data_IF_927179924182
#
_entry.id   IF_927179924182
#
_cell.length_a   1.000
_cell.length_b   1.000
_cell.length_c   1.000
_cell.angle_alpha   90.00
_cell.angle_beta   90.00
_cell.angle_gamma   90.00
#
_symmetry.space_group_name_H-M   'P 1'
#
loop_
_entity.id
_entity.type
_entity.pdbx_description
1 polymer ?
#
# COMPACT_ATOMS: atom_id res chain seq x y z
N UNK A 1 1.87 -9.77 19.16
CA UNK A 1 1.07 -10.30 18.64
C UNK A 1 1.03 -12.07 18.30
N UNK A 2 -0.25 -12.60 18.30
CA UNK A 2 -0.13 -14.11 18.20
C UNK A 2 0.24 -14.75 17.17
N UNK A 3 0.70 -13.93 16.01
CA UNK A 3 1.34 -14.41 14.93
C UNK A 3 2.58 -13.81 14.49
N UNK A 4 3.54 -14.87 14.39
CA UNK A 4 5.00 -14.32 13.49
C UNK A 4 4.48 -13.21 12.70
N UNK A 5 4.97 -12.42 12.18
CA UNK A 5 4.72 -11.39 11.11
C UNK A 5 6.03 -10.67 10.40
N UNK A 6 6.09 -10.48 9.27
CA UNK A 6 6.99 -9.26 8.74
C UNK A 6 6.36 -8.87 7.33
N UNK A 7 6.53 -7.49 7.34
CA UNK A 7 5.96 -6.69 5.98
C UNK A 7 4.22 -6.92 5.84
N UNK A 8 3.88 -7.02 6.92
CA UNK A 8 2.43 -7.27 7.44
C UNK A 8 2.03 -5.39 7.32
N UNK A 9 0.53 -4.91 6.98
CA UNK A 9 0.38 -3.93 6.60
C UNK A 9 -0.61 -3.58 7.92
N UNK A 10 -0.69 -2.47 8.62
CA UNK A 10 -1.38 -2.37 9.65
C UNK A 10 -2.32 -0.57 10.18
N UNK A 11 -3.72 -0.61 10.45
CA UNK A 11 -4.46 0.74 10.62
C UNK A 11 -4.97 0.61 11.98
N UNK A 12 -5.13 2.16 12.50
CA UNK A 12 -5.71 2.17 13.85
C UNK A 12 -6.88 2.65 13.45
N UNK A 13 -8.01 1.76 13.94
CA UNK A 13 -9.54 1.87 14.11
C UNK A 13 -9.81 3.27 14.67
N UNK A 14 -11.29 2.97 14.43
CA UNK A 14 -11.99 4.48 15.00
C UNK A 14 -12.08 4.57 16.23
N UNK A 15 -11.72 3.52 17.15
CA UNK A 15 -12.14 3.32 18.44
C UNK A 15 -10.24 3.28 19.18
N UNK A 16 -9.52 3.29 18.24
CA UNK A 16 -8.03 3.80 18.78
C UNK A 16 -7.48 1.91 18.64
N UNK A 17 -8.38 0.97 18.53
CA UNK A 17 -7.47 -0.35 18.23
C UNK A 17 -6.91 -0.16 16.94
N UNK A 18 -5.70 -1.45 17.06
CA UNK A 18 -5.20 -1.75 15.73
C UNK A 18 -5.04 -3.15 15.26
N UNK A 19 -5.89 -3.46 14.34
CA UNK A 19 -5.92 -4.22 12.92
C UNK A 19 -4.54 -4.58 12.16
N UNK A 20 -4.24 -5.55 12.14
CA UNK A 20 -3.31 -6.78 11.15
C UNK A 20 -3.42 -7.22 10.47
N UNK A 21 -3.03 -7.93 9.70
CA UNK A 21 -3.38 -8.96 8.23
C UNK A 21 -1.93 -8.88 7.41
N UNK A 22 -1.73 -10.52 6.98
CA UNK A 22 -1.14 -10.80 6.05
C UNK A 22 0.63 -10.87 6.87
N UNK A 23 1.40 -10.29 5.80
CA UNK A 23 2.96 -10.33 6.55
C UNK A 23 4.31 -11.80 6.44
N UNK A 24 4.11 -12.00 5.51
CA UNK A 24 4.81 -13.44 5.31
C UNK A 24 6.14 -13.56 4.73
N UNK A 25 6.43 -12.24 4.88
CA UNK A 25 8.27 -11.95 5.09
C UNK A 25 9.20 -12.54 6.07
N UNK A 26 8.23 -12.39 7.21
CA UNK A 26 8.97 -13.24 8.46
C UNK A 26 8.23 -13.85 9.38
N UNK A 27 8.32 -14.71 10.17
CA UNK A 27 8.02 -15.43 11.06
C UNK A 27 7.54 -16.90 10.30
N UNK A 28 7.43 -17.15 9.35
CA UNK A 28 7.18 -18.07 8.28
C UNK A 28 6.17 -18.00 7.29
N UNK A 29 5.98 -19.05 5.91
CA UNK A 29 5.22 -18.53 5.41
C UNK A 29 4.11 -19.23 5.30
N UNK A 30 2.73 -18.79 5.87
CA UNK A 30 1.59 -19.45 5.96
C UNK A 30 0.57 -18.45 5.62
N UNK A 31 -0.83 -18.63 5.95
CA UNK A 31 -1.83 -18.06 5.96
C UNK A 31 -1.86 -17.21 7.14
N UNK A 32 -2.07 -16.18 7.30
CA UNK A 32 -1.66 -14.97 8.59
C UNK A 32 -3.01 -14.15 8.58
N UNK A 33 -4.14 -14.89 8.91
CA UNK A 33 -5.34 -14.10 9.25
C UNK A 33 -5.20 -12.70 10.06
N UNK A 34 -6.30 -12.08 10.36
CA UNK A 34 -6.11 -10.52 10.92
C UNK A 34 -6.16 -10.89 12.70
N UNK A 35 -5.73 -10.09 13.06
CA UNK A 35 -5.59 -9.46 14.18
C UNK A 35 -5.53 -8.49 15.10
N UNK A 36 -6.28 -7.89 16.16
CA UNK A 36 -6.61 -6.99 16.67
C UNK A 36 -5.65 -7.12 18.08
N UNK A 37 -4.97 -5.28 18.30
CA UNK A 37 -4.48 -5.00 19.32
C UNK A 37 -5.18 -4.04 19.88
N UNK A 38 -5.72 -4.16 21.18
CA UNK A 38 -5.91 -2.81 22.56
C UNK A 38 -5.12 -2.78 22.89
N UNK A 39 -4.71 -1.05 22.83
CA UNK A 39 -3.43 -0.51 23.65
C UNK A 39 -3.77 -0.10 24.99
N UNK A 40 -5.29 0.16 25.11
CA UNK A 40 -5.64 -0.13 26.78
C UNK A 40 -5.73 -1.06 27.63
N UNK A 41 -5.92 -2.75 26.89
CA UNK A 41 -5.33 -3.91 27.65
C UNK A 41 -4.35 -4.32 27.42
N UNK A 42 -3.50 -3.98 26.21
CA UNK A 42 -2.48 -4.51 26.09
C UNK A 42 -2.17 -6.25 25.19
N UNK A 43 -3.38 -6.19 24.74
CA UNK A 43 -3.70 -7.70 24.19
C UNK A 43 -4.08 -8.20 22.79
N UNK A 44 -3.77 -8.95 22.32
CA UNK A 44 -4.00 -9.37 21.39
C UNK A 44 -4.62 -10.09 20.86
N UNK A 45 -6.18 -9.89 20.01
CA UNK A 45 -7.01 -10.81 20.10
C UNK A 45 -7.30 -11.39 18.45
N UNK A 46 -6.99 -12.72 17.99
CA UNK A 46 -7.20 -13.47 16.86
C UNK A 46 -8.48 -13.26 16.29
N UNK A 47 -8.56 -12.79 14.63
CA UNK A 47 -9.27 -12.26 14.04
C UNK A 47 -9.89 -13.52 12.73
N UNK A 48 -10.25 -14.85 13.22
CA UNK A 48 -10.18 -15.84 11.97
C UNK A 48 -10.82 -15.56 10.99
N UNK A 49 -12.21 -14.92 10.64
CA UNK A 49 -12.97 -14.75 10.36
C UNK A 49 -12.26 -13.47 8.99
N UNK A 50 -11.12 -12.65 9.66
CA UNK A 50 -11.09 -11.61 9.02
C UNK A 50 -9.30 -12.72 8.03
N UNK A 51 -10.43 -13.02 7.05
CA UNK A 51 -8.97 -14.13 6.13
C UNK A 51 -8.07 -13.27 5.38
N UNK A 52 -7.13 -13.56 5.15
CA UNK A 52 -6.19 -13.21 4.45
C UNK A 52 -6.15 -13.53 2.60
N UNK A 53 -6.63 -15.01 2.43
CA UNK A 53 -6.72 -15.10 1.04
C UNK A 53 -7.59 -14.35 -0.13
N UNK A 54 -8.54 -13.87 0.83
CA UNK A 54 -9.00 -13.18 -0.79
C UNK A 54 -8.31 -11.27 -1.01
N UNK A 55 -7.34 -11.31 -0.13
CA UNK A 55 -6.40 -9.84 -0.60
C UNK A 55 -4.89 -10.82 -1.44
N UNK A 56 -4.98 -11.86 -1.46
CA UNK A 56 -3.26 -12.22 -1.81
C UNK A 56 -3.20 -11.82 -3.36
N UNK A 57 -2.22 -11.28 -3.55
CA UNK A 57 -2.02 -10.91 -5.01
C UNK A 57 -1.57 -12.39 -5.67
N UNK A 58 -1.39 -12.36 -7.21
CA UNK A 58 -0.86 -13.62 -8.09
C UNK A 58 0.53 -13.27 -8.39
N UNK A 59 1.74 -13.14 -7.26
CA UNK A 59 2.82 -12.66 -6.67
C UNK A 59 3.21 -14.04 -7.51
N UNK A 60 4.83 -13.86 -8.48
CA UNK A 60 5.38 -15.31 -9.18
C UNK A 60 6.88 -15.64 -7.80
N UNK A 61 6.33 -15.04 -6.51
CA UNK A 61 7.39 -15.43 -5.32
C UNK A 61 5.99 -16.21 -4.61
N UNK A 62 4.82 -16.25 -4.45
CA UNK A 62 4.31 -17.20 -4.10
C UNK A 62 3.80 -16.42 -2.70
N UNK A 63 3.30 -17.45 -1.65
CA UNK A 63 2.98 -16.62 -0.73
C UNK A 63 3.89 -15.56 0.28
N UNK A 64 5.07 -15.66 0.31
CA UNK A 64 6.01 -14.79 0.75
C UNK A 64 5.85 -13.35 0.54
N UNK A 65 5.42 -13.12 -0.70
CA UNK A 65 4.87 -12.23 -1.49
C UNK A 65 3.63 -11.14 -1.07
N UNK A 66 2.81 -12.33 -1.49
CA UNK A 66 1.17 -12.05 -1.62
C UNK A 66 0.49 -11.67 -0.99
N UNK A 67 0.48 -11.95 0.57
CA UNK A 67 0.00 -11.00 1.77
C UNK A 67 1.19 -9.62 2.16
N UNK A 68 1.70 -9.61 1.53
CA UNK A 68 2.11 -8.09 2.23
C UNK A 68 2.05 -6.71 1.67
N UNK A 69 2.43 -5.91 2.36
CA UNK A 69 1.85 -4.21 2.06
C UNK A 69 0.83 -3.84 1.68
N UNK A 70 -0.39 -4.91 2.34
CA UNK A 70 -1.78 -4.15 2.23
C UNK A 70 -2.19 -3.28 2.53
N UNK A 71 -2.74 -2.43 1.21
CA UNK A 71 -3.46 -1.08 1.53
C UNK A 71 -4.49 -0.95 2.22
N UNK A 72 -4.24 -0.68 3.28
CA UNK A 72 -5.13 -0.76 4.70
C UNK A 72 -5.68 0.80 5.04
N UNK A 73 -6.99 1.08 5.16
CA UNK A 73 -7.46 2.37 5.38
C UNK A 73 -8.70 1.72 6.55
N UNK A 74 -8.13 2.36 7.85
CA UNK A 74 -9.52 2.08 8.80
C UNK A 74 -10.65 3.05 8.49
N UNK A 75 -12.15 2.87 8.71
CA UNK A 75 -13.34 3.22 8.18
C UNK A 75 -14.31 3.17 9.50
N UNK A 76 -15.58 3.67 9.54
CA UNK A 76 -16.78 3.75 10.24
C UNK A 76 -16.71 2.33 10.59
N UNK A 77 -16.94 2.72 11.91
CA UNK A 77 -17.94 1.47 12.93
C UNK A 77 -16.63 -0.04 12.88
N UNK A 78 -15.63 0.25 13.02
CA UNK A 78 -14.42 -0.78 13.30
C UNK A 78 -14.47 -1.21 12.27
N UNK A 79 -14.56 -0.93 11.20
CA UNK A 79 -13.89 -1.84 9.59
C UNK A 79 -13.05 -1.10 8.96
N UNK A 80 -12.38 -2.30 8.01
CA UNK A 80 -10.90 -1.79 7.37
C UNK A 80 -11.31 -2.29 5.68
N UNK A 81 -10.98 -0.81 4.96
CA UNK A 81 -11.22 -1.12 3.41
C UNK A 81 -9.71 -1.66 3.00
N UNK A 82 -9.79 -2.89 2.45
CA UNK A 82 -8.12 -3.42 1.83
C UNK A 82 -8.46 -2.46 0.46
N UNK A 83 -7.79 -1.51 0.38
CA UNK A 83 -7.86 -1.22 -1.39
C UNK A 83 -6.48 -1.99 -2.73
N UNK A 84 -5.85 -2.81 -1.89
CA UNK A 84 -4.99 -3.61 -2.74
C UNK A 84 -3.98 -4.14 -1.73
N UNK A 85 -2.65 -4.30 -2.14
CA UNK A 85 -2.04 -4.46 -3.52
C UNK A 85 -2.48 -5.27 -4.75
N UNK A 86 -3.62 -6.51 -4.56
CA UNK A 86 -4.31 -7.42 -5.10
C UNK A 86 -5.72 -6.58 -5.56
N UNK A 87 -5.80 -7.04 -6.85
CA UNK A 87 -6.96 -6.29 -7.84
C UNK A 87 -8.19 -6.36 -7.27
N UNK A 88 -8.36 -7.77 -6.55
CA UNK A 88 -9.68 -7.60 -5.91
C UNK A 88 -9.29 -6.55 -4.27
N UNK A 89 -10.64 -5.82 -4.07
CA UNK A 89 -10.83 -5.18 -2.72
C UNK A 89 -11.65 -5.85 -1.92
N UNK A 90 -11.38 -5.74 -0.14
CA UNK A 90 -12.20 -6.41 0.63
C UNK A 90 -12.27 -5.48 1.58
N UNK A 91 -13.75 -5.42 2.45
CA UNK A 91 -13.50 -5.42 3.82
C UNK A 91 -13.23 -6.00 4.51
N UNK A 92 -12.76 -5.66 5.90
CA UNK A 92 -12.78 -6.60 7.09
C UNK A 92 -13.41 -6.12 7.86
N UNK A 93 -14.15 -6.48 9.03
CA UNK A 93 -15.39 -5.89 10.50
C UNK A 93 -14.15 -6.93 11.85
N UNK A 94 -14.41 -5.90 12.49
CA UNK A 94 -13.43 -6.23 13.77
C UNK A 94 -14.44 -6.04 14.87
N UNK A 95 -15.20 -5.31 14.85
CA UNK A 95 -16.33 -4.45 16.19
C UNK A 95 -16.98 -5.76 16.76
N UNK A 96 -18.27 -5.54 17.83
CA UNK A 96 -18.61 -5.70 18.46
C UNK A 96 -19.40 -7.56 17.70
N UNK A 97 -19.99 -6.82 16.67
CA UNK A 97 -20.89 -7.36 15.83
C UNK A 97 -19.95 -8.65 15.13
N UNK A 98 -18.66 -8.80 15.10
CA UNK A 98 -17.91 -9.32 14.32
C UNK A 98 -16.67 -10.24 15.75
N UNK A 99 -16.66 -10.70 16.55
CA UNK A 99 -16.42 -11.26 17.45
C UNK A 99 -14.99 -11.56 17.16
N UNK A 100 -14.97 -12.48 15.84
CA UNK A 100 -14.40 -13.74 15.32
C UNK A 100 -13.73 -12.98 14.16
N UNK A 101 -13.79 -11.91 13.62
CA UNK A 101 -13.67 -11.22 12.39
C UNK A 101 -14.73 -11.10 11.65
N UNK A 102 -14.76 -10.33 10.38
CA UNK A 102 -15.15 -11.08 9.18
C UNK A 102 -14.47 -10.31 7.62
N UNK A 103 -14.47 -10.61 6.51
CA UNK A 103 -14.31 -10.93 5.50
C UNK A 103 -15.55 -10.12 4.30
N UNK A 104 -15.61 -9.52 3.72
CA UNK A 104 -16.41 -9.52 2.38
C UNK A 104 -15.81 -8.62 1.23
N UNK A 105 -16.23 -9.12 -0.23
CA UNK A 105 -15.50 -8.24 -1.04
C UNK A 105 -15.96 -7.09 -1.06
N UNK A 106 -15.36 -6.02 -1.92
CA UNK A 106 -15.57 -4.68 -1.68
C UNK A 106 -15.20 -4.17 -3.29
N UNK A 107 -15.76 -5.30 -4.44
CA UNK A 107 -15.44 -5.46 -5.76
C UNK A 107 -13.77 -5.16 -6.20
N UNK A 108 -13.44 -5.24 -7.67
CA UNK A 108 -12.50 -5.30 -8.20
C UNK A 108 -11.72 -3.63 -8.16
N UNK A 109 -10.72 -3.00 -8.12
CA UNK A 109 -10.02 -2.21 -8.70
C UNK A 109 -9.76 -1.71 -10.38
N UNK A 110 -11.12 -1.61 -10.38
CA UNK A 110 -11.57 -1.38 -12.11
C UNK A 110 -10.85 -2.76 -13.08
N UNK A 111 -10.45 -2.44 -13.70
CA UNK A 111 -9.67 -3.28 -14.75
C UNK A 111 -8.14 -3.56 -14.49
N UNK A 112 -7.69 -3.19 -13.28
CA UNK A 112 -6.10 -3.39 -12.94
C UNK A 112 -5.86 -4.71 -12.27
N UNK A 113 -4.59 -4.42 -12.80
CA UNK A 113 -3.76 -5.83 -12.35
C UNK A 113 -3.27 -5.64 -10.53
N UNK A 114 -2.48 -6.77 -9.74
CA UNK A 114 -2.16 -6.53 -8.93
C UNK A 114 -0.90 -5.41 -9.24
N UNK A 115 -0.93 -4.67 -7.81
CA UNK A 115 0.11 -3.34 -7.94
C UNK A 115 0.77 -3.58 -6.49
N UNK A 116 1.84 -4.71 -6.80
CA UNK A 116 2.41 -4.56 -5.47
C UNK A 116 3.07 -3.31 -5.17
N UNK A 117 3.91 -2.80 -4.14
CA UNK A 117 4.47 -1.79 -4.20
C UNK A 117 3.99 -0.75 -4.76
N UNK A 118 2.55 -0.66 -5.55
CA UNK A 118 2.16 0.85 -5.17
C UNK A 118 1.90 1.56 -4.36
N UNK A 119 1.33 2.40 -4.00
CA UNK A 119 0.71 3.51 -3.19
C UNK A 119 -0.77 3.45 -3.10
N UNK A 120 -1.33 3.36 -1.95
CA UNK A 120 -2.56 4.60 -2.22
C UNK A 120 -2.70 5.30 -0.95
N UNK A 121 -3.34 6.73 -0.97
CA UNK A 121 -3.43 7.57 -0.23
C UNK A 121 -5.40 8.21 -0.45
N UNK A 122 -5.67 7.84 1.35
CA UNK A 122 -6.81 9.14 1.35
C UNK A 122 -6.45 10.51 1.57
N UNK A 123 -7.04 11.27 0.36
CA UNK A 123 -7.16 12.68 0.13
C UNK A 123 -7.59 13.36 0.60
N UNK A 124 -8.99 12.55 0.73
CA UNK A 124 -10.87 13.13 1.16
C UNK A 124 -11.61 12.44 1.96
N UNK A 125 -10.75 12.09 3.76
CA UNK A 125 -12.00 11.26 4.08
C UNK A 125 -13.29 11.37 4.33
N UNK A 126 -13.62 12.99 4.43
CA UNK A 126 -15.25 13.43 4.36
C UNK A 126 -15.80 12.55 3.37
N UNK A 127 -15.53 12.46 2.31
CA UNK A 127 -16.22 11.98 0.93
C UNK A 127 -15.33 10.79 0.54
N UNK A 128 -14.64 9.81 1.74
CA UNK A 128 -14.30 8.45 1.32
C UNK A 128 -13.44 8.23 0.08
N UNK A 129 -12.61 9.38 -0.80
CA UNK A 129 -11.75 9.35 -1.95
C UNK A 129 -10.05 8.91 -1.41
N UNK A 130 -10.05 8.37 -1.67
CA UNK A 130 -8.49 7.46 -2.18
C UNK A 130 -8.15 7.11 -3.64
N UNK A 131 -6.99 7.73 -3.86
CA UNK A 131 -5.76 7.65 -4.92
C UNK A 131 -5.27 6.21 -4.80
N UNK A 132 -5.00 5.67 -5.59
CA UNK A 132 -3.89 4.39 -5.85
C UNK A 132 -3.58 4.93 -7.06
N UNK A 133 -2.03 4.77 -6.68
CA UNK A 133 -0.93 4.76 -7.99
C UNK A 133 0.35 3.76 -7.82
N UNK A 134 0.33 3.43 -8.98
CA UNK A 134 1.54 2.31 -9.71
C UNK A 134 1.49 1.23 -9.22
N UNK A 135 2.76 0.53 -8.71
CA UNK A 135 2.91 -0.57 -8.42
C UNK A 135 3.45 -1.81 -9.75
N UNK A 136 3.54 -2.73 -9.13
CA UNK A 136 4.28 -3.74 -10.33
C UNK A 136 3.29 -5.28 -10.14
N UNK A 137 2.52 -6.20 -10.76
CA UNK A 137 2.01 -7.60 -10.71
C UNK A 137 3.21 -8.17 -9.74
N UNK A 138 4.42 -8.55 -9.20
CA UNK A 138 4.66 -9.03 -8.75
C UNK A 138 6.06 -8.24 -7.61
N UNK A 139 6.38 -8.53 -6.91
CA UNK A 139 7.49 -7.64 -5.93
C UNK A 139 8.48 -7.74 -6.29
N UNK A 140 8.81 -8.48 -6.97
CA UNK A 140 9.99 -8.22 -7.82
C UNK A 140 10.35 -8.88 -9.65
N UNK A 141 10.86 -8.43 -10.15
CA UNK A 141 11.46 -9.21 -11.75
C UNK A 141 10.34 -8.53 -12.30
N UNK A 142 9.26 -7.33 -12.20
CA UNK A 142 8.44 -7.18 -13.04
C UNK A 142 8.21 -5.72 -13.29
N UNK A 143 7.93 -5.54 -14.01
CA UNK A 143 7.84 -4.37 -15.05
C UNK A 143 6.48 -3.15 -13.93
N UNK A 144 7.01 -1.63 -13.72
CA UNK A 144 6.34 -1.11 -12.60
C UNK A 144 5.17 -0.41 -13.95
N UNK A 145 4.46 0.03 -13.28
CA UNK A 145 2.92 0.85 -14.51
C UNK A 145 2.69 1.92 -13.51
N UNK A 146 2.00 3.12 -14.71
CA UNK A 146 1.68 4.53 -14.04
C UNK A 146 0.38 4.73 -14.19
N UNK A 147 -0.45 3.45 -13.69
CA UNK A 147 -1.72 3.40 -13.80
C UNK A 147 -2.12 4.44 -11.90
N UNK A 148 -2.85 4.94 -12.70
CA UNK A 148 -4.17 5.36 -11.00
C UNK A 148 -5.16 5.66 -11.34
N UNK A 149 -6.36 5.35 -9.96
CA UNK A 149 -7.31 5.14 -9.62
C UNK A 149 -7.71 6.14 -8.35
N UNK A 150 -8.93 6.95 -8.79
CA UNK A 150 -10.01 7.30 -7.37
C UNK A 150 -10.99 6.11 -7.42
N UNK A 151 -10.48 5.59 -6.04
CA UNK A 151 -11.42 4.70 -5.42
C UNK A 151 -12.46 5.75 -4.56
N UNK A 152 -13.78 5.55 -4.55
CA UNK A 152 -14.86 5.74 -3.33
C UNK A 152 -15.45 5.17 -2.74
N UNK A 153 -15.39 4.95 -1.48
CA UNK A 153 -15.81 4.58 -0.15
C UNK A 153 -17.16 5.25 0.55
N UNK A 154 -18.48 4.83 0.84
CA UNK A 154 -18.92 5.29 1.94
C UNK A 154 -19.59 4.38 2.91
N UNK A 155 -20.28 3.92 3.02
CA UNK A 155 -20.79 2.48 3.62
C UNK A 155 -20.15 1.42 3.51
N UNK A 156 -19.51 0.82 4.98
CA UNK A 156 -18.93 -0.33 5.14
C UNK A 156 -19.62 -1.61 4.84
N UNK A 157 -18.98 -2.76 3.75
CA UNK A 157 -19.59 -3.83 3.67
C UNK A 157 -20.22 -3.53 2.24
N UNK A 158 -20.24 -2.22 0.99
CA UNK A 158 -21.08 -2.02 0.43
C UNK A 158 -19.57 -1.97 -0.98
N UNK A 159 -19.93 -2.20 -2.17
CA UNK A 159 -19.22 -2.04 -3.19
C UNK A 159 -18.35 -0.61 -3.33
N UNK A 160 -16.94 -0.88 -3.52
CA UNK A 160 -16.47 0.79 -3.42
C UNK A 160 -16.70 1.12 -4.93
N UNK A 161 -16.67 2.13 -5.56
CA UNK A 161 -16.62 2.69 -6.62
C UNK A 161 -14.93 3.02 -7.43
N UNK A 162 -14.63 2.43 -8.46
CA UNK A 162 -13.19 3.17 -9.08
C UNK A 162 -13.12 3.21 -10.48
N UNK A 163 -12.48 4.61 -10.48
CA UNK A 163 -12.62 5.31 -11.55
C UNK A 163 -10.68 5.16 -12.24
N UNK A 164 -11.07 5.22 -13.36
CA UNK A 164 -9.89 5.05 -13.63
C UNK A 164 -9.11 6.56 -14.50
N UNK A 165 -7.88 6.98 -13.61
CA UNK A 165 -7.44 8.07 -14.09
C UNK A 165 -6.25 8.09 -15.16
N UNK A 166 -6.02 9.87 -15.51
CA UNK A 166 -4.50 9.75 -16.33
C UNK A 166 -3.82 8.96 -15.97
N UNK A 167 -2.80 8.50 -16.75
CA UNK A 167 -1.78 7.31 -15.83
C UNK A 167 -0.70 8.89 -15.36
N UNK A 168 0.01 8.41 -14.58
CA UNK A 168 1.48 9.10 -13.89
C UNK A 168 2.05 9.37 -15.12
N UNK A 169 3.01 9.76 -15.46
CA UNK A 169 3.97 10.18 -16.35
C UNK A 169 5.15 9.44 -16.72
N UNK A 170 5.36 8.41 -15.15
CA UNK A 170 6.15 7.36 -15.49
C UNK A 170 5.57 6.00 -14.53
N UNK A 171 5.94 5.02 -14.99
CA UNK A 171 6.08 3.79 -13.98
C UNK A 171 6.78 3.51 -13.04
N UNK A 172 5.89 3.23 -11.61
CA UNK A 172 7.13 3.27 -10.25
C UNK A 172 6.58 2.31 -9.48
N UNK A 173 7.28 1.89 -9.30
CA UNK A 173 7.11 0.75 -8.08
C UNK A 173 7.95 1.03 -6.99
N UNK A 174 7.95 1.15 -5.68
CA UNK A 174 8.57 1.30 -4.56
C UNK A 174 8.55 3.32 -4.58
N UNK A 175 8.01 3.57 -5.10
CA UNK A 175 7.43 5.10 -4.42
C UNK A 175 7.11 5.02 -3.22
N UNK A 176 7.29 6.23 -2.97
CA UNK A 176 6.14 7.02 -1.89
C UNK A 176 5.23 7.99 -1.97
N UNK A 177 3.80 8.43 -1.53
CA UNK A 177 3.55 9.41 -1.89
C UNK A 177 2.87 9.47 -0.56
N UNK A 178 2.59 11.21 -0.62
CA UNK A 178 1.79 11.94 0.56
C UNK A 178 0.80 13.13 0.10
N UNK A 179 -0.31 13.00 0.67
CA UNK A 179 -1.14 13.83 0.51
C UNK A 179 -0.71 15.51 1.33
N UNK A 180 -0.96 16.37 0.56
CA UNK A 180 -0.46 18.02 0.93
C UNK A 180 -1.54 18.34 1.52
N UNK A 181 -1.25 19.68 2.39
CA UNK A 181 -2.50 20.71 2.96
C UNK A 181 -3.55 20.97 1.64
N UNK A 182 -3.03 20.68 0.29
CA UNK A 182 -4.01 20.87 -0.38
C UNK A 182 -5.71 20.15 -1.01
N UNK A 183 -5.02 18.85 -0.44
CA UNK A 183 -5.54 17.73 -1.24
C UNK A 183 -4.78 17.20 -2.11
N UNK A 184 -3.82 17.80 -3.23
CA UNK A 184 -2.99 17.21 -3.93
C UNK A 184 -2.42 16.24 -3.16
N UNK A 185 -1.75 15.13 -3.88
CA UNK A 185 -0.76 14.08 -3.65
C UNK A 185 0.94 14.29 -4.26
N UNK A 186 1.60 14.50 -3.87
CA UNK A 186 3.07 14.72 -4.04
C UNK A 186 3.34 13.03 -4.18
N UNK A 187 4.06 12.53 -5.34
CA UNK A 187 4.79 11.16 -5.66
C UNK A 187 6.20 10.95 -5.45
N UNK A 188 6.80 10.47 -5.18
CA UNK A 188 8.22 10.36 -5.01
C UNK A 188 8.80 9.26 -5.62
N UNK A 189 10.07 9.54 -6.27
CA UNK A 189 10.95 7.94 -6.54
C UNK A 189 10.34 6.82 -7.31
N UNK A 190 10.81 5.61 -6.91
CA UNK A 190 10.48 4.86 -7.65
C UNK A 190 10.91 4.29 -8.98
N UNK A 191 11.17 3.09 -9.17
CA UNK A 191 11.39 2.60 -10.07
C UNK A 191 10.69 1.89 -11.28
N UNK A 192 11.17 2.35 -12.78
CA UNK A 192 10.14 1.87 -13.75
C UNK A 192 10.49 -0.18 -14.08
N UNK A 193 10.72 -0.66 -13.24
CA UNK A 193 11.23 -1.84 -13.12
C UNK A 193 11.51 -2.36 -11.49
N UNK A 194 10.48 -2.99 -10.45
CA UNK A 194 10.62 -3.57 -9.52
C UNK A 194 11.90 -4.56 -9.48
N UNK A 195 13.13 -4.05 -9.07
CA UNK A 195 13.62 -4.81 -8.39
C UNK A 195 14.25 -4.49 -6.98
N UNK A 196 14.62 -4.92 -5.86
CA UNK A 196 14.99 -4.46 -5.07
C UNK A 196 16.75 -4.02 -5.12
N UNK A 197 17.17 -3.23 -4.01
CA UNK A 197 18.52 -3.03 -3.65
C UNK A 197 19.45 -2.67 -5.14
N UNK A 198 18.67 -1.74 -5.78
CA UNK A 198 19.49 -0.78 -7.06
C UNK A 198 18.72 0.34 -7.18
N UNK A 199 19.46 1.00 -7.99
CA UNK A 199 19.35 2.26 -8.29
C UNK A 199 18.71 2.41 -9.90
N UNK A 200 18.58 1.07 -10.45
CA UNK A 200 18.66 1.25 -12.26
C UNK A 200 17.33 1.38 -12.13
N UNK A 201 17.07 1.89 -13.41
CA UNK A 201 15.48 2.65 -13.89
C UNK A 201 14.88 2.89 -12.58
N UNK A 202 15.31 3.91 -11.84
CA UNK A 202 15.20 5.25 -11.15
C UNK A 202 14.74 6.15 -11.76
N UNK A 203 13.22 6.64 -11.04
CA UNK A 203 12.55 7.98 -12.15
C UNK A 203 12.93 8.75 -10.76
N UNK A 204 13.78 10.26 -11.75
CA UNK A 204 14.20 11.11 -11.31
C UNK A 204 13.28 12.11 -10.83
N UNK A 205 12.35 12.33 -11.37
CA UNK A 205 11.33 13.44 -11.16
C UNK A 205 10.17 13.39 -10.64
N UNK A 206 9.73 14.01 -9.32
CA UNK A 206 8.86 13.98 -8.67
C UNK A 206 7.29 14.30 -9.70
N UNK A 207 6.29 13.66 -8.96
CA UNK A 207 5.05 14.43 -9.95
C UNK A 207 4.18 14.59 -8.51
N UNK A 208 3.38 15.93 -8.90
CA UNK A 208 2.26 16.05 -8.18
C UNK A 208 1.10 15.97 -9.14
N UNK A 209 0.06 14.70 -7.97
CA UNK A 209 -1.31 14.61 -8.68
C UNK A 209 -2.50 15.87 -8.06
N UNK A 210 -2.81 16.64 -8.79
CA UNK A 210 -4.07 17.43 -8.14
C UNK A 210 -5.22 17.14 -8.52
N UNK A 211 -5.92 17.30 -6.67
CA UNK A 211 -7.30 16.81 -6.72
C UNK A 211 -8.02 17.20 -7.58
N UNK A 212 -8.24 18.84 -7.49
CA UNK A 212 -8.93 19.46 -8.65
C UNK A 212 -9.33 19.41 -9.63
N UNK A 213 -7.95 19.01 -10.17
CA UNK A 213 -8.09 18.90 -12.59
C UNK A 213 -7.67 17.75 -12.53
N UNK A 214 -7.46 16.53 -11.49
CA UNK A 214 -7.03 15.52 -11.63
C UNK A 214 -6.38 14.73 -12.78
N UNK A 215 -5.30 15.76 -12.57
CA UNK A 215 -3.78 15.57 -13.63
C UNK A 215 -2.34 15.48 -12.78
N UNK A 216 -1.70 15.17 -13.34
CA UNK A 216 -0.38 15.07 -12.99
C UNK A 216 0.51 16.24 -13.49
N UNK A 217 1.40 16.58 -12.97
CA UNK A 217 2.81 17.71 -13.05
C UNK A 217 3.87 17.03 -12.70
N UNK A 218 4.74 17.21 -13.39
CA UNK A 218 6.50 16.81 -13.15
C UNK A 218 6.63 17.75 -12.69
N UNK A 219 7.59 17.53 -11.44
CA UNK A 219 8.41 18.56 -10.39
C UNK A 219 9.81 18.81 -10.43
N UNK A 220 10.32 19.41 -10.17
CA UNK A 220 11.83 19.46 -10.43
C UNK A 220 12.63 18.41 -9.99
N UNK A 221 13.35 18.12 -10.88
CA UNK A 221 14.62 16.72 -10.23
C UNK A 221 15.25 16.45 -9.67
N UNK A 222 15.08 15.46 -8.66
CA UNK A 222 16.01 14.72 -7.45
C UNK A 222 17.52 14.59 -7.93
N UNK A 223 18.14 14.75 -7.39
CA UNK A 223 19.33 14.27 -7.09
C UNK A 223 19.77 12.94 -6.46
N UNK A 224 19.38 12.06 -6.11
CA UNK A 224 19.57 11.14 -4.86
C UNK A 224 18.05 10.28 -5.35
N UNK A 225 18.53 8.84 -6.16
CA UNK A 225 17.35 7.79 -6.37
C UNK A 225 16.92 7.49 -4.88
N UNK A 226 15.59 7.65 -4.89
CA UNK A 226 14.66 7.04 -4.04
C UNK A 226 14.05 5.49 -4.29
N UNK A 227 14.31 4.31 -4.47
CA UNK A 227 13.55 2.92 -4.96
C UNK A 227 13.36 2.33 -3.54
N UNK A 228 13.62 1.07 -3.67
CA UNK A 228 13.38 0.05 -2.64
C UNK A 228 14.07 0.41 -0.98
N UNK A 229 13.10 0.34 0.01
CA UNK A 229 13.47 1.10 1.11
C UNK A 229 13.75 2.40 1.18
N UNK A 230 13.33 3.22 0.31
CA UNK A 230 12.80 4.95 0.78
C UNK A 230 11.97 4.97 1.21
N UNK A 231 11.72 6.59 1.76
CA UNK A 231 10.56 7.17 2.41
C UNK A 231 9.95 8.34 2.20
N UNK A 232 8.71 8.72 1.94
CA UNK A 232 8.03 10.11 1.90
C UNK A 232 7.25 10.69 3.31
N UNK A 233 7.59 11.26 4.32
CA UNK A 233 6.51 12.16 5.02
C UNK A 233 6.60 13.67 4.99
N UNK A 234 5.38 14.41 5.26
CA UNK A 234 4.66 15.05 5.18
C UNK A 234 4.93 16.13 6.85
N UNK A 235 5.55 17.06 6.40
CA UNK A 235 6.46 18.07 7.50
C UNK A 235 5.16 19.06 8.31
N UNK A 236 5.06 19.78 9.82
CA UNK A 236 4.43 20.03 10.13
C UNK A 236 4.33 21.61 9.20
N UNK A 237 5.51 22.51 8.65
CA UNK A 237 5.88 23.19 7.64
C UNK A 237 5.13 23.41 6.43
N UNK A 238 4.15 21.79 6.08
CA UNK A 238 4.11 21.34 4.69
C UNK A 238 5.06 21.79 3.46
N UNK A 239 6.09 21.19 4.19
CA UNK A 239 7.04 20.70 3.13
C UNK A 239 7.05 18.90 3.10
N UNK A 240 8.02 18.09 2.46
CA UNK A 240 7.91 16.54 2.28
C UNK A 240 9.38 16.31 2.65
N UNK A 241 9.87 15.51 3.41
CA UNK A 241 11.21 15.24 3.63
C UNK A 241 11.34 13.96 2.49
N UNK A 242 11.69 13.25 1.99
CA UNK A 242 12.06 12.07 1.49
C UNK A 242 13.59 11.84 1.53
N UNK A 243 13.79 10.60 1.78
CA UNK A 243 15.23 9.88 2.25
C UNK A 243 15.29 8.57 1.92
N UNK A 244 15.87 7.61 2.54
CA UNK A 244 16.44 6.21 2.20
C UNK A 244 16.61 5.65 1.38
N UNK A 245 16.82 4.24 0.74
CA UNK A 245 16.96 4.11 -0.11
C UNK A 245 18.10 2.87 0.04
N UNK A 246 18.32 1.38 -0.52
CA UNK A 246 19.22 0.54 -0.14
C UNK A 246 18.86 -0.24 1.25
N UNK A 247 20.13 -0.15 2.13
CA UNK A 247 19.79 -1.03 3.23
C UNK A 247 19.86 -2.73 2.88
N UNK A 248 21.01 -3.03 1.83
CA UNK A 248 21.51 -4.02 1.46
C UNK A 248 21.38 -5.03 2.28
N UNK A 249 21.24 -6.10 1.83
CA UNK A 249 21.97 -7.53 2.90
C UNK A 249 23.82 -7.89 2.57
N UNK A 250 23.82 -7.30 2.23
CA UNK A 250 25.31 -7.43 1.55
C UNK A 250 25.55 -5.58 0.87
N UNK A 251 26.82 -5.03 0.55
CA UNK A 251 27.21 -3.85 0.42
C UNK A 251 26.85 -3.77 -0.96
N UNK A 252 26.19 -2.78 -1.20
CA UNK A 252 24.55 -2.32 -2.56
C UNK A 252 25.72 -2.86 -3.92
N UNK A 253 27.43 -2.25 -3.53
CA UNK A 253 28.20 -2.29 -4.58
C UNK A 253 28.65 -3.79 -5.45
N UNK A 254 28.52 -4.87 -4.67
CA UNK A 254 28.29 -6.17 -4.65
C UNK A 254 27.55 -6.90 -5.09
N UNK A 255 25.99 -6.35 -4.74
CA UNK A 255 24.71 -7.32 -5.62
C UNK A 255 24.65 -6.86 -7.53
N UNK A 256 25.41 -7.81 -7.80
CA UNK A 256 24.84 -8.17 -9.34
C UNK A 256 23.46 -8.59 -9.70
N UNK A 257 23.47 -7.45 -10.47
CA UNK A 257 21.70 -7.77 -10.78
C UNK A 257 20.95 -9.08 -11.74
N UNK A 258 22.39 -9.76 -11.82
CA UNK A 258 21.54 -11.37 -12.41
C UNK A 258 20.98 -12.46 -11.42
N UNK A 259 21.92 -11.63 -9.95
CA UNK A 259 21.92 -13.30 -9.30
C UNK A 259 20.85 -13.40 -8.41
N UNK A 260 19.97 -12.35 -8.73
CA UNK A 260 18.83 -12.64 -7.37
C UNK A 260 17.29 -12.58 -8.47
#
# INVERSE_FOLDING_TARGET
MNIGRGYHAQATLSDGTIFTIGGSWAGGVTEKNGELFDPRTRTWTSLPGCRVEPMLTADARGMFASDNHAWLFAWKNGSVFQAGPSAAMNWYGTGDADVLGRQASASHRGRDNDAMNGNAVMYDATRGKILTLGGAPSYAYSPARAVAHAITISVPFENATVEELVPMYAPRAYSNSVVLPTGDVFVNGGASYALQWTDANATWYPELWSAKTRTFKRLARMTVPRTYHSIAVLLPDATVLTGGGGLCWEPCENITQWEM
#
